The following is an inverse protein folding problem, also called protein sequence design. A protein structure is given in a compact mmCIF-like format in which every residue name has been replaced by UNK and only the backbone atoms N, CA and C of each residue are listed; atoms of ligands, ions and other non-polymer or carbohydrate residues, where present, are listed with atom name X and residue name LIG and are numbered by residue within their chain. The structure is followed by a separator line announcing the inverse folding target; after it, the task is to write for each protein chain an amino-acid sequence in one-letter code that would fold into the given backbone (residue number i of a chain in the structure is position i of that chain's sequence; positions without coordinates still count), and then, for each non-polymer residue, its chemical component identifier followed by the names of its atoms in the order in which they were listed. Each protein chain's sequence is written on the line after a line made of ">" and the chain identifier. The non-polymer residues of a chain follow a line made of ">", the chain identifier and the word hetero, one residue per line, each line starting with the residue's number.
data_IF_260522583439
#
_entry.id   IF_260522583439
#
_cell.length_a   1.000
_cell.length_b   1.000
_cell.length_c   1.000
_cell.angle_alpha   90.00
_cell.angle_beta   90.00
_cell.angle_gamma   90.00
#
_symmetry.space_group_name_H-M   'P 1'
#
loop_
_entity.id
_entity.type
_entity.pdbx_description
1 polymer ?
#
# COMPACT_ATOMS: atom_id res chain seq x y z
N UNK A 1 -11.02 -21.94 -18.14
CA UNK A 1 -11.88 -21.30 -18.81
C UNK A 1 -12.30 -19.83 -17.56
N UNK A 2 -11.89 -18.89 -17.90
CA UNK A 2 -12.06 -17.45 -17.05
C UNK A 2 -13.41 -16.69 -17.39
N UNK A 3 -13.71 -16.66 -16.23
CA UNK A 3 -15.21 -16.33 -16.47
C UNK A 3 -15.29 -14.74 -16.46
N UNK A 4 -15.20 -14.01 -17.83
CA UNK A 4 -15.20 -12.51 -18.46
C UNK A 4 -16.05 -11.46 -16.86
N UNK A 5 -16.58 -12.17 -16.62
CA UNK A 5 -18.11 -10.89 -15.54
C UNK A 5 -17.11 -10.94 -14.35
N UNK A 6 -16.02 -11.26 -14.31
CA UNK A 6 -15.52 -11.32 -12.58
C UNK A 6 -14.48 -10.38 -12.77
N UNK A 7 -13.86 -10.07 -14.01
CA UNK A 7 -12.85 -9.69 -14.18
C UNK A 7 -12.72 -8.13 -13.98
N UNK A 8 -13.74 -7.76 -14.35
CA UNK A 8 -14.23 -5.93 -14.91
C UNK A 8 -14.04 -5.63 -12.90
N UNK A 9 -15.37 -6.32 -12.00
CA UNK A 9 -15.12 -6.00 -10.85
C UNK A 9 -14.23 -5.83 -9.71
N UNK A 10 -13.32 -6.57 -10.25
CA UNK A 10 -11.95 -7.02 -9.72
C UNK A 10 -10.85 -5.89 -9.97
N UNK A 11 -11.17 -5.40 -11.35
CA UNK A 11 -10.46 -4.51 -11.58
C UNK A 11 -10.46 -3.12 -10.85
N UNK A 12 -11.89 -3.05 -10.85
CA UNK A 12 -12.01 -1.57 -10.15
C UNK A 12 -12.02 -1.93 -9.16
N UNK A 13 -12.14 -2.95 -8.11
CA UNK A 13 -11.85 -2.68 -7.17
C UNK A 13 -10.33 -2.56 -6.72
N UNK A 14 -9.46 -3.25 -7.10
CA UNK A 14 -8.01 -3.05 -7.30
C UNK A 14 -7.69 -2.09 -7.04
N UNK A 15 -8.33 -1.08 -8.32
CA UNK A 15 -7.73 0.34 -8.87
C UNK A 15 -8.27 0.96 -7.18
N UNK A 16 -9.65 1.39 -6.72
CA UNK A 16 -10.49 1.74 -5.99
C UNK A 16 -9.41 1.73 -4.47
N UNK A 17 -8.91 0.05 -4.58
CA UNK A 17 -8.38 0.29 -3.05
C UNK A 17 -6.56 0.47 -3.40
N UNK A 18 -6.12 0.51 -4.48
CA UNK A 18 -4.86 1.26 -4.72
C UNK A 18 -4.92 2.79 -4.53
N UNK A 19 -5.83 3.18 -4.84
CA UNK A 19 -6.25 4.77 -4.62
C UNK A 19 -5.81 4.88 -2.99
N UNK A 20 -7.27 4.43 -2.31
CA UNK A 20 -6.81 4.51 -0.97
C UNK A 20 -5.83 4.29 -0.50
N UNK A 21 -5.19 3.25 -0.62
CA UNK A 21 -3.97 2.83 0.06
C UNK A 21 -2.74 3.99 -0.44
N UNK A 22 -2.73 4.12 -1.14
CA UNK A 22 -1.23 5.24 -1.95
C UNK A 22 -2.38 6.29 -0.89
N UNK A 23 -3.20 6.88 -1.13
CA UNK A 23 -3.36 8.07 -0.03
C UNK A 23 -2.94 8.08 1.67
N UNK A 24 -3.33 6.66 2.38
CA UNK A 24 -2.53 6.30 3.61
C UNK A 24 -1.13 6.73 3.59
N UNK A 25 -0.15 5.65 2.33
CA UNK A 25 1.09 5.49 2.38
C UNK A 25 1.49 7.38 2.33
N UNK A 26 1.01 8.06 1.82
CA UNK A 26 1.29 9.64 1.10
C UNK A 26 1.05 10.44 2.63
N UNK A 27 0.46 9.84 3.32
CA UNK A 27 -0.13 10.65 4.78
C UNK A 27 0.54 9.83 5.63
N UNK A 28 1.42 8.70 5.65
CA UNK A 28 1.49 8.61 6.88
C UNK A 28 3.58 8.86 6.53
N UNK A 29 3.62 9.11 5.41
CA UNK A 29 5.31 10.02 4.80
C UNK A 29 5.11 10.85 5.31
N UNK A 30 4.11 12.17 4.95
CA UNK A 30 3.62 13.14 5.59
C UNK A 30 4.32 13.06 6.81
N UNK A 31 3.11 12.63 7.49
CA UNK A 31 3.65 12.51 9.38
C UNK A 31 4.85 11.90 9.97
N UNK A 32 5.69 11.29 8.75
CA UNK A 32 6.87 11.06 9.09
C UNK A 32 7.80 12.24 9.03
N UNK A 33 8.12 13.17 8.22
CA UNK A 33 8.67 14.13 7.86
C UNK A 33 8.31 15.35 8.79
N UNK A 34 6.98 15.12 9.15
CA UNK A 34 6.19 16.55 10.33
C UNK A 34 7.05 16.24 11.91
N UNK A 35 7.21 14.81 11.85
CA UNK A 35 7.83 14.90 13.21
C UNK A 35 9.42 14.64 13.25
N UNK A 36 9.48 14.35 11.55
CA UNK A 36 11.27 14.84 11.83
C UNK A 36 11.66 15.90 12.00
N UNK A 37 10.82 17.13 11.61
CA UNK A 37 10.85 18.57 10.88
C UNK A 37 10.77 18.88 12.94
N UNK A 38 9.93 18.67 12.81
CA UNK A 38 10.35 18.84 14.79
C UNK A 38 10.80 18.41 15.89
N UNK A 39 11.99 17.36 15.28
CA UNK A 39 12.98 16.45 16.06
C UNK A 39 12.16 15.67 17.47
N UNK A 40 10.65 15.87 17.19
CA UNK A 40 10.44 14.67 18.41
C UNK A 40 10.99 12.97 17.87
N UNK A 41 11.62 12.67 18.53
CA UNK A 41 11.78 11.32 18.48
C UNK A 41 10.89 9.91 18.59
N UNK A 42 10.26 10.40 19.75
CA UNK A 42 8.81 9.68 19.89
C UNK A 42 8.15 9.67 18.82
N UNK A 43 7.37 10.69 18.26
CA UNK A 43 6.63 10.73 17.52
C UNK A 43 7.36 10.36 16.13
N UNK A 44 8.75 10.44 15.48
CA UNK A 44 9.03 9.85 14.35
C UNK A 44 9.30 8.53 14.74
N UNK A 45 9.57 7.41 15.59
CA UNK A 45 9.84 6.36 16.15
C UNK A 45 8.57 5.44 15.46
N UNK A 46 7.25 6.49 16.17
CA UNK A 46 5.83 6.09 15.85
C UNK A 46 5.39 5.78 14.98
N UNK A 47 5.68 7.12 14.04
CA UNK A 47 5.35 7.44 12.41
C UNK A 47 5.96 6.30 11.38
N UNK A 48 7.66 5.99 11.74
CA UNK A 48 8.07 4.95 10.81
C UNK A 48 7.50 3.97 11.10
N UNK A 49 6.86 3.49 12.47
CA UNK A 49 6.48 2.40 12.51
C UNK A 49 5.57 2.03 11.73
N UNK A 50 4.40 3.26 11.92
CA UNK A 50 3.41 2.80 11.19
C UNK A 50 3.59 2.76 9.28
N UNK A 51 4.31 3.82 9.08
CA UNK A 51 4.61 3.72 7.79
C UNK A 51 5.07 2.29 7.09
N UNK A 52 6.41 1.65 8.05
CA UNK A 52 6.68 0.70 7.73
C UNK A 52 5.48 -0.54 7.94
N UNK A 53 4.79 -0.38 8.95
CA UNK A 53 3.68 -1.57 8.63
C UNK A 53 2.78 -1.59 7.33
N UNK A 54 2.27 -0.17 6.90
CA UNK A 54 1.45 0.08 5.86
C UNK A 54 2.10 -0.89 4.56
N UNK A 55 3.68 -0.43 4.55
CA UNK A 55 4.35 -1.22 3.17
C UNK A 55 4.56 -2.63 3.61
N UNK A 56 4.28 -3.34 4.80
CA UNK A 56 4.54 -4.96 4.48
C UNK A 56 3.34 -5.14 4.87
N UNK A 57 2.38 -4.51 5.16
CA UNK A 57 0.59 -5.32 4.92
C UNK A 57 0.62 -4.93 3.18
N UNK A 58 0.93 -4.22 2.10
CA UNK A 58 0.59 -4.02 1.03
C UNK A 58 1.70 -4.89 0.25
N UNK A 59 2.39 -5.29 0.46
CA UNK A 59 3.17 -6.29 -0.11
C UNK A 59 2.44 -7.79 0.37
N UNK A 60 2.17 -8.13 1.51
CA UNK A 60 1.63 -9.51 1.87
C UNK A 60 0.43 -9.84 0.84
N UNK A 61 -0.57 -8.01 1.19
CA UNK A 61 -1.73 -8.22 -0.03
C UNK A 61 -1.62 -8.69 -1.23
N UNK A 62 -0.36 -7.85 -2.21
CA UNK A 62 0.21 -7.93 -3.38
C UNK A 62 0.61 -10.06 -3.35
N UNK A 63 1.37 -10.37 -2.54
CA UNK A 63 1.57 -11.43 -2.79
C UNK A 63 0.27 -12.37 -2.77
N UNK A 64 -0.46 -12.55 -1.81
CA UNK A 64 -1.56 -12.58 -1.73
C UNK A 64 -2.19 -13.27 -2.84
N UNK A 65 -2.78 -12.21 -3.61
CA UNK A 65 -3.04 -11.59 -5.03
C UNK A 65 -2.78 -12.22 -6.39
N UNK A 66 -1.12 -12.02 -5.97
CA UNK A 66 -0.26 -13.06 -7.07
C UNK A 66 -0.59 -14.56 -7.20
N UNK A 67 -0.41 -15.07 -5.68
CA UNK A 67 -0.45 -16.26 -5.60
C UNK A 67 -1.91 -16.56 -6.22
N UNK A 68 -2.70 -16.34 -5.72
CA UNK A 68 -4.38 -16.44 -6.01
C UNK A 68 -4.50 -16.21 -7.21
N UNK A 69 -4.57 -15.39 -8.36
CA UNK A 69 -4.65 -14.98 -9.51
C UNK A 69 -3.65 -14.34 -10.38
N UNK A 70 -2.68 -14.76 -10.21
CA UNK A 70 -1.27 -15.10 -11.53
C UNK A 70 -0.64 -13.30 -11.54
N UNK A 71 -1.33 -12.86 -10.84
CA UNK A 71 -1.10 -11.27 -11.64
C UNK A 71 -0.86 -10.24 -9.70
N UNK A 72 -0.08 -9.79 -9.67
CA UNK A 72 0.05 -8.84 -8.69
C UNK A 72 -1.08 -7.76 -9.12
N UNK A 73 -2.00 -7.12 -8.17
CA UNK A 73 -3.11 -6.08 -7.68
C UNK A 73 -2.90 -4.75 -8.55
N UNK A 74 -1.83 -4.57 -8.20
CA UNK A 74 -0.72 -3.34 -9.04
C UNK A 74 0.74 -3.21 -8.98
N UNK A 75 1.46 -2.09 -10.24
CA UNK A 75 2.73 -2.77 -10.19
C UNK A 75 3.56 -2.71 -8.79
N UNK A 76 4.58 -3.37 -9.12
CA UNK A 76 5.75 -2.69 -7.98
C UNK A 76 6.44 -1.36 -8.09
N UNK A 77 6.16 -0.51 -7.01
CA UNK A 77 6.71 0.68 -7.33
C UNK A 77 8.02 0.33 -7.25
N UNK A 78 8.58 0.71 -8.07
CA UNK A 78 10.33 1.10 -8.14
C UNK A 78 10.88 1.68 -7.34
N UNK A 79 11.65 0.92 -6.28
CA UNK A 79 12.23 1.85 -4.90
C UNK A 79 13.01 2.78 -5.41
N UNK A 80 13.31 3.72 -5.63
CA UNK A 80 14.23 4.78 -5.35
C UNK A 80 15.02 4.96 -4.32
#
# INVERSE_FOLDING_TARGET
>A
MSQPDVEVPRTRMNAEYHRILQGLLNNAERDLRLARAERDQAATAKAQARLDTLRAALEIYASSHLIAYGERPWPREARA
#
